data_IF_948622562740
#
_entry.id   IF_948622562740
#
_cell.length_a   1.000
_cell.length_b   1.000
_cell.length_c   1.000
_cell.angle_alpha   90.00
_cell.angle_beta   90.00
_cell.angle_gamma   90.00
#
_symmetry.space_group_name_H-M   'P 1'
#
loop_
_entity.id
_entity.type
_entity.pdbx_description
1 polymer ?
#
# COMPACT_ATOMS: atom_id res chain seq x y z
N UNK A 1 -13.57 -27.94 65.38
CA UNK A 1 -12.41 -27.05 65.60
C UNK A 1 -11.61 -28.03 64.72
N UNK A 2 -9.89 -27.58 64.69
CA UNK A 2 -9.03 -27.96 63.55
C UNK A 2 -8.52 -29.02 64.70
N UNK A 3 -8.09 -29.93 63.80
CA UNK A 3 -7.35 -31.13 64.53
C UNK A 3 -6.07 -31.75 63.80
N UNK A 4 -5.44 -32.31 64.54
CA UNK A 4 -4.04 -32.64 63.91
C UNK A 4 -3.39 -33.11 62.96
N UNK A 5 -5.11 -34.06 62.63
CA UNK A 5 -4.81 -34.63 61.15
C UNK A 5 -4.84 -33.35 59.95
N UNK A 6 -6.06 -32.65 59.98
CA UNK A 6 -6.48 -31.30 59.64
C UNK A 6 -5.23 -30.66 59.41
N UNK A 7 -4.35 -30.32 59.92
CA UNK A 7 -3.14 -29.90 60.07
C UNK A 7 -1.68 -30.77 59.32
N UNK A 8 -2.00 -31.84 59.03
CA UNK A 8 -0.81 -32.72 58.96
C UNK A 8 -1.58 -32.72 57.11
N UNK A 9 -2.71 -32.96 56.33
CA UNK A 9 -3.19 -32.53 55.16
C UNK A 9 -2.79 -31.39 54.95
N UNK A 10 -2.77 -30.51 55.80
CA UNK A 10 -2.32 -29.18 55.26
C UNK A 10 -0.88 -28.72 54.55
N UNK A 11 0.19 -29.18 55.43
CA UNK A 11 1.62 -29.40 55.21
C UNK A 11 1.57 -30.18 54.09
N UNK A 12 1.16 -31.70 53.79
CA UNK A 12 1.08 -32.19 52.64
C UNK A 12 0.79 -31.75 51.40
N UNK A 13 0.28 -30.53 51.57
CA UNK A 13 -0.50 -30.11 50.14
C UNK A 13 -0.36 -28.91 49.95
N UNK A 14 0.86 -28.29 50.59
CA UNK A 14 1.92 -27.39 50.44
C UNK A 14 3.25 -27.44 50.15
N UNK A 15 3.40 -26.86 48.77
CA UNK A 15 5.06 -27.29 48.11
C UNK A 15 5.62 -26.09 48.68
N UNK A 16 7.08 -26.71 48.61
CA UNK A 16 8.04 -25.91 49.51
C UNK A 16 8.54 -24.74 48.69
N UNK A 17 9.35 -24.09 48.99
CA UNK A 17 9.71 -22.33 48.37
C UNK A 17 10.45 -23.23 47.14
N UNK A 18 11.25 -23.93 46.84
CA UNK A 18 12.20 -24.71 45.77
C UNK A 18 11.17 -25.10 44.50
N UNK A 19 10.15 -25.52 45.35
CA UNK A 19 9.20 -26.02 44.51
C UNK A 19 8.15 -24.61 43.32
N UNK A 20 7.77 -23.86 44.30
CA UNK A 20 7.39 -22.68 44.03
C UNK A 20 8.08 -21.86 42.92
N UNK A 21 9.58 -21.52 43.89
CA UNK A 21 10.59 -21.36 42.37
C UNK A 21 10.74 -21.62 41.46
N UNK A 22 10.40 -23.24 41.28
CA UNK A 22 10.55 -24.10 39.61
C UNK A 22 9.77 -23.75 39.22
N UNK A 23 8.55 -23.54 40.07
CA UNK A 23 7.03 -23.30 39.30
C UNK A 23 7.03 -21.88 38.48
N UNK A 24 7.76 -20.69 39.11
CA UNK A 24 8.07 -19.04 38.55
C UNK A 24 8.82 -19.16 37.17
N UNK A 25 9.94 -20.25 37.45
CA UNK A 25 10.99 -20.20 36.16
C UNK A 25 10.13 -20.74 34.95
N UNK A 26 9.18 -21.25 34.83
CA UNK A 26 7.84 -22.12 34.05
C UNK A 26 7.21 -21.19 33.55
N UNK A 27 6.13 -20.20 34.17
CA UNK A 27 5.17 -19.48 34.14
C UNK A 27 5.79 -18.08 33.21
N UNK A 28 5.21 -17.66 32.16
CA UNK A 28 5.73 -16.79 31.98
C UNK A 28 5.11 -15.33 32.90
N UNK A 29 6.04 -14.38 33.04
CA UNK A 29 5.66 -13.09 34.31
C UNK A 29 5.21 -12.55 32.87
N UNK A 30 4.35 -10.93 33.62
CA UNK A 30 4.28 -9.80 32.90
C UNK A 30 5.01 -9.03 31.97
N UNK A 31 6.45 -9.39 32.55
CA UNK A 31 7.44 -8.56 32.10
C UNK A 31 8.17 -9.40 30.28
N UNK A 32 7.99 -10.61 30.84
CA UNK A 32 7.59 -11.76 29.81
C UNK A 32 6.64 -10.98 28.11
N UNK A 33 5.62 -10.80 28.44
CA UNK A 33 4.92 -10.13 27.37
C UNK A 33 5.27 -9.06 26.62
N UNK A 34 5.98 -8.29 27.48
CA UNK A 34 6.44 -6.48 27.09
C UNK A 34 6.72 -6.85 25.92
N UNK A 35 7.37 -8.01 24.98
CA UNK A 35 8.08 -8.13 23.93
C UNK A 35 7.12 -8.14 22.64
N UNK A 36 6.30 -8.85 22.99
CA UNK A 36 5.05 -8.96 22.03
C UNK A 36 3.97 -7.90 21.72
N UNK A 37 3.56 -7.43 20.29
CA UNK A 37 2.92 -6.53 19.82
C UNK A 37 0.85 -6.33 20.26
N UNK A 38 0.85 -5.81 21.01
CA UNK A 38 -0.27 -5.35 21.54
C UNK A 38 -1.26 -5.34 20.53
N UNK A 39 -2.75 -4.52 20.62
CA UNK A 39 -3.44 -4.66 19.66
C UNK A 39 -3.30 -3.14 19.14
N UNK A 40 -2.89 -2.51 20.22
CA UNK A 40 -3.13 -1.09 19.46
C UNK A 40 -1.57 -0.98 19.01
N UNK A 41 -0.87 -1.30 18.60
CA UNK A 41 0.32 -1.67 17.53
C UNK A 41 0.13 -2.04 16.54
N UNK A 42 -1.30 -2.80 16.38
CA UNK A 42 -1.64 -3.37 15.49
C UNK A 42 -2.34 -2.52 14.32
N UNK A 43 -3.35 -2.21 15.21
CA UNK A 43 -4.51 -0.55 15.25
C UNK A 43 -3.52 0.48 14.34
N UNK A 44 -2.26 0.62 14.99
CA UNK A 44 -1.52 1.57 14.60
C UNK A 44 -1.00 1.55 13.31
N UNK A 45 -0.71 0.12 12.89
CA UNK A 45 0.39 -0.31 11.53
C UNK A 45 -0.63 -0.51 10.39
N UNK A 46 -1.99 -0.76 10.98
CA UNK A 46 -3.13 -0.59 9.91
C UNK A 46 -3.15 0.91 9.73
N UNK A 47 -3.76 1.52 10.47
CA UNK A 47 -4.00 3.10 9.99
C UNK A 47 -2.67 3.31 9.34
N UNK A 48 -1.50 3.57 9.24
CA UNK A 48 -0.52 4.06 8.72
C UNK A 48 -0.40 3.54 7.33
N UNK A 49 -0.91 1.85 6.81
CA UNK A 49 -0.87 1.33 5.78
C UNK A 49 -2.10 1.90 5.01
N UNK A 50 -2.95 2.21 5.76
CA UNK A 50 -4.47 2.95 5.11
C UNK A 50 -4.40 4.10 4.19
N UNK A 51 -3.75 4.78 5.33
CA UNK A 51 -2.97 6.20 4.62
C UNK A 51 -2.72 6.29 3.39
N UNK A 52 -0.83 5.24 3.92
CA UNK A 52 -0.28 4.72 2.77
C UNK A 52 -1.42 4.59 1.18
N UNK A 53 -2.01 4.00 1.64
CA UNK A 53 -3.00 3.74 0.60
C UNK A 53 -3.79 4.38 -0.08
N UNK A 54 -4.43 5.43 0.41
CA UNK A 54 -5.13 6.21 -0.07
C UNK A 54 -4.81 7.46 -0.68
N UNK A 55 -3.10 7.80 -0.21
CA UNK A 55 -2.06 8.67 -0.89
C UNK A 55 -1.72 8.23 -2.33
N UNK A 56 -1.43 6.55 -2.36
CA UNK A 56 -1.44 5.93 -3.63
C UNK A 56 -2.35 6.33 -4.71
N UNK A 57 -3.83 5.69 -4.21
CA UNK A 57 -5.08 5.91 -4.81
C UNK A 57 -5.08 7.27 -5.79
N UNK A 58 -4.74 8.39 -4.25
CA UNK A 58 -5.06 9.71 -5.13
C UNK A 58 -4.29 10.48 -6.05
N UNK A 59 -2.90 9.56 -6.03
CA UNK A 59 -1.54 9.57 -6.95
C UNK A 59 -2.02 9.34 -8.76
N UNK A 60 -2.50 7.91 -8.13
CA UNK A 60 -3.45 7.43 -9.81
C UNK A 60 -4.33 7.73 -10.12
N UNK A 61 -5.16 8.24 -9.26
CA UNK A 61 -6.29 9.13 -9.96
C UNK A 61 -6.04 10.26 -10.77
N UNK A 62 -4.85 11.27 -10.03
CA UNK A 62 -4.14 11.98 -11.19
C UNK A 62 -3.70 11.51 -12.63
N UNK A 63 -2.58 10.71 -11.80
CA UNK A 63 -1.77 10.32 -13.53
C UNK A 63 -3.05 9.88 -14.25
N UNK A 64 -4.11 9.25 -13.95
CA UNK A 64 -5.07 8.62 -15.02
C UNK A 64 -5.97 9.77 -15.67
N UNK A 65 -5.98 10.50 -14.95
CA UNK A 65 -6.92 12.03 -15.44
C UNK A 65 -5.58 12.79 -16.62
N UNK A 66 -4.63 12.46 -16.15
CA UNK A 66 -3.51 13.12 -16.68
C UNK A 66 -3.09 12.57 -18.05
N UNK A 67 -2.83 11.32 -18.20
CA UNK A 67 -2.97 10.57 -19.04
C UNK A 67 -4.41 10.86 -20.46
N UNK A 68 -5.60 11.10 -20.09
CA UNK A 68 -6.39 11.05 -20.86
C UNK A 68 -6.31 12.17 -21.24
N UNK A 69 -5.92 13.14 -20.67
CA UNK A 69 -6.24 14.39 -20.94
C UNK A 69 -5.23 14.82 -22.08
N UNK A 70 -4.05 13.87 -22.02
CA UNK A 70 -2.68 14.06 -23.16
C UNK A 70 -3.26 13.16 -24.27
N UNK A 71 -3.95 11.88 -24.17
CA UNK A 71 -4.69 11.40 -25.49
C UNK A 71 -5.32 12.75 -26.33
N UNK A 72 -6.34 13.14 -25.05
CA UNK A 72 -7.13 14.16 -25.99
C UNK A 72 -6.38 15.22 -26.74
N UNK A 73 -5.45 15.16 -26.06
CA UNK A 73 -5.08 16.58 -26.66
C UNK A 73 -4.10 15.85 -27.93
N UNK A 74 -3.35 14.65 -27.40
CA UNK A 74 -2.69 14.32 -28.85
C UNK A 74 -3.82 14.10 -30.19
N UNK A 75 -4.86 13.55 -30.14
CA UNK A 75 -5.47 13.20 -31.08
C UNK A 75 -6.21 14.93 -31.31
N UNK A 76 -6.18 15.93 -30.76
CA UNK A 76 -6.61 17.09 -31.55
C UNK A 76 -5.61 17.40 -32.21
N UNK A 77 -4.06 17.67 -31.68
CA UNK A 77 -3.07 17.76 -32.59
C UNK A 77 -3.39 17.48 -34.04
N UNK A 78 -3.17 15.99 -33.60
CA UNK A 78 -2.83 15.02 -35.27
C UNK A 78 -4.34 15.60 -35.78
N UNK A 79 -5.17 16.07 -35.40
CA UNK A 79 -6.38 16.84 -36.04
C UNK A 79 -6.26 18.43 -37.25
N UNK A 80 -5.62 19.16 -35.97
CA UNK A 80 -5.10 20.33 -36.54
C UNK A 80 -3.95 20.10 -37.47
N UNK A 81 -3.31 19.09 -37.32
CA UNK A 81 -2.13 19.09 -38.52
C UNK A 81 -2.40 18.34 -39.68
N UNK A 82 -3.31 17.31 -40.01
CA UNK A 82 -3.75 16.94 -40.78
C UNK A 82 -5.01 18.12 -41.44
N UNK A 83 -5.74 18.77 -40.92
CA UNK A 83 -6.36 20.48 -41.75
C UNK A 83 -5.49 21.12 -42.46
N UNK A 84 -3.99 21.90 -41.65
CA UNK A 84 -3.61 22.53 -41.95
C UNK A 84 -2.84 22.02 -43.42
N UNK A 85 -2.49 20.74 -43.31
CA UNK A 85 -1.53 19.58 -44.16
C UNK A 85 -2.64 19.95 -45.48
N UNK A 86 -3.62 19.63 -45.05
CA UNK A 86 -4.47 19.58 -46.43
C UNK A 86 -5.35 20.69 -46.89
N UNK A 87 -5.01 21.88 -46.24
CA UNK A 87 -5.12 23.40 -46.50
C UNK A 87 -3.91 23.78 -47.88
N UNK A 88 -2.62 23.54 -47.12
CA UNK A 88 -1.52 23.97 -47.86
C UNK A 88 -1.36 23.22 -49.09
N UNK A 89 -1.76 22.04 -49.12
CA UNK A 89 -1.94 21.08 -49.91
C UNK A 89 -3.23 21.33 -51.26
N UNK A 90 -4.29 21.60 -51.15
CA UNK A 90 -5.26 22.30 -51.75
C UNK A 90 -4.95 23.32 -52.69
N UNK A 91 -4.44 24.13 -51.82
CA UNK A 91 -3.79 25.74 -52.24
C UNK A 91 -2.49 25.57 -52.72
N UNK A 92 -1.72 24.42 -53.45
CA UNK A 92 -0.40 24.48 -54.27
C UNK A 92 0.44 25.21 -53.46
N UNK A 93 0.69 25.48 -52.15
CA UNK A 93 1.80 26.06 -51.33
C UNK A 93 2.64 25.15 -51.39
N UNK A 94 2.42 23.93 -50.75
CA UNK A 94 3.77 23.48 -51.18
C UNK A 94 4.30 22.42 -52.34
N UNK A 95 5.70 22.05 -52.41
CA UNK A 95 6.14 21.48 -53.25
C UNK A 95 5.86 19.91 -53.35
N UNK A 96 5.86 18.94 -54.50
CA UNK A 96 5.37 17.72 -54.69
C UNK A 96 6.32 17.12 -53.43
N UNK A 97 7.29 17.42 -53.53
CA UNK A 97 8.75 16.64 -52.67
C UNK A 97 8.52 16.66 -51.22
N UNK A 98 7.92 18.11 -50.61
CA UNK A 98 7.45 18.05 -49.21
C UNK A 98 5.68 17.66 -49.02
N UNK A 99 5.31 17.74 -49.69
CA UNK A 99 3.86 16.73 -49.70
C UNK A 99 4.22 15.59 -49.81
N UNK A 100 4.89 14.99 -50.37
CA UNK A 100 5.33 13.76 -50.30
C UNK A 100 5.41 13.07 -48.91
N UNK A 101 6.82 13.82 -48.75
CA UNK A 101 7.44 13.59 -47.52
C UNK A 101 6.61 13.30 -46.34
N UNK A 102 5.59 14.41 -46.18
CA UNK A 102 4.77 14.61 -45.38
C UNK A 102 3.60 13.52 -45.25
N UNK A 103 2.84 13.44 -46.54
CA UNK A 103 2.68 11.74 -46.52
C UNK A 103 2.98 10.27 -45.83
N UNK A 104 4.21 10.38 -46.29
CA UNK A 104 5.09 9.06 -45.55
C UNK A 104 5.01 9.33 -44.36
N UNK A 105 5.50 10.53 -43.34
CA UNK A 105 4.49 10.70 -41.45
C UNK A 105 3.94 10.13 -41.46
N UNK A 106 2.72 9.84 -42.05
CA UNK A 106 1.51 9.30 -41.51
C UNK A 106 1.18 8.03 -41.58
N UNK A 107 2.25 6.96 -42.26
CA UNK A 107 2.25 5.79 -42.26
C UNK A 107 2.87 5.05 -40.78
N UNK A 108 3.36 5.98 -39.93
CA UNK A 108 3.76 5.01 -38.80
C UNK A 108 2.96 5.88 -36.95
#
# INVERSE_FOLDING_TARGET
MIDDKDIEKLEESLVTKKEFEGLMEVVAMKDDLKKYATKDDVVEFKDEILKGQDEIIGKLDKLLGEKTMGDAQDKRKTKILEIHNNALKSNKILSEKDSAEIDNLRVF
#
